data_IF_745495531973
#
_entry.id   IF_745495531973
#
_cell.length_a   1.000
_cell.length_b   1.000
_cell.length_c   1.000
_cell.angle_alpha   90.00
_cell.angle_beta   90.00
_cell.angle_gamma   90.00
#
_symmetry.space_group_name_H-M   'P 1'
#
loop_
_entity.id
_entity.type
_entity.pdbx_description
1 polymer ?
#
# COMPACT_ATOMS: atom_id res chain seq x y z
N UNK A 1 15.15 -56.76 17.14
CA UNK A 1 16.27 -56.84 16.18
C UNK A 1 15.86 -55.26 15.76
N UNK A 2 16.75 -54.57 15.94
CA UNK A 2 17.97 -54.41 15.69
C UNK A 2 18.21 -53.08 14.56
N UNK A 3 18.92 -52.13 14.57
CA UNK A 3 19.56 -51.11 15.63
C UNK A 3 19.85 -50.08 14.47
N UNK A 4 19.53 -49.11 15.04
CA UNK A 4 20.02 -47.57 15.39
C UNK A 4 21.42 -47.18 14.59
N UNK A 5 21.45 -45.75 14.01
CA UNK A 5 22.29 -44.90 13.89
C UNK A 5 21.92 -44.08 14.02
N UNK A 6 22.57 -43.40 14.63
CA UNK A 6 22.62 -41.93 15.02
C UNK A 6 23.83 -41.24 14.29
N UNK A 7 23.83 -40.47 13.38
CA UNK A 7 25.15 -39.65 13.26
C UNK A 7 25.28 -38.85 14.04
N UNK A 8 25.63 -38.35 14.96
CA UNK A 8 26.52 -37.17 15.55
C UNK A 8 27.84 -36.00 14.32
N UNK A 9 27.15 -35.02 14.39
CA UNK A 9 27.82 -34.43 13.08
C UNK A 9 28.92 -33.13 14.40
N UNK A 10 30.02 -34.00 13.77
CA UNK A 10 30.98 -32.65 15.06
C UNK A 10 31.59 -31.75 14.13
N UNK A 11 31.40 -30.44 14.82
CA UNK A 11 31.49 -29.48 14.14
C UNK A 11 33.45 -29.02 14.76
N UNK A 12 33.98 -28.97 13.25
CA UNK A 12 35.75 -28.70 13.67
C UNK A 12 35.98 -27.24 14.48
N UNK A 13 37.16 -26.91 15.37
CA UNK A 13 37.30 -26.15 15.81
C UNK A 13 37.85 -24.79 15.00
N UNK A 14 37.27 -23.82 16.11
CA UNK A 14 37.03 -22.55 15.81
C UNK A 14 38.62 -21.86 15.15
N UNK A 15 39.34 -21.74 14.12
CA UNK A 15 40.98 -20.76 13.71
C UNK A 15 39.88 -19.37 13.87
N UNK A 16 40.32 -18.63 14.65
CA UNK A 16 40.51 -17.60 15.07
C UNK A 16 41.79 -16.62 14.08
N UNK A 17 40.97 -16.25 12.75
CA UNK A 17 41.63 -14.84 12.29
C UNK A 17 41.06 -13.60 12.49
N UNK A 18 41.64 -12.62 12.42
CA UNK A 18 41.00 -11.20 12.26
C UNK A 18 41.20 -10.73 10.89
N UNK A 19 40.10 -10.62 10.51
CA UNK A 19 39.68 -9.91 9.59
C UNK A 19 38.11 -9.71 9.39
N UNK A 20 38.00 -8.15 9.54
CA UNK A 20 36.79 -7.88 9.39
C UNK A 20 35.70 -8.60 8.38
N UNK A 21 34.90 -8.38 8.49
CA UNK A 21 33.33 -9.14 7.94
C UNK A 21 32.66 -7.80 7.31
N UNK A 22 32.73 -7.18 6.46
CA UNK A 22 31.29 -6.61 6.50
C UNK A 22 29.95 -7.22 5.75
N UNK A 23 29.08 -7.39 6.11
CA UNK A 23 27.95 -8.29 5.75
C UNK A 23 27.30 -7.11 4.39
N UNK A 24 27.99 -7.32 3.36
CA UNK A 24 26.88 -7.18 1.79
C UNK A 24 25.79 -7.97 1.82
N UNK A 25 24.43 -7.71 2.24
CA UNK A 25 23.72 -8.68 1.88
C UNK A 25 23.20 -8.21 0.44
N UNK A 26 23.27 -9.20 -0.83
CA UNK A 26 22.69 -8.87 -2.10
C UNK A 26 21.62 -10.46 -1.67
N UNK A 27 20.32 -10.39 -1.24
CA UNK A 27 19.40 -11.44 -0.83
C UNK A 27 19.02 -11.66 -2.25
N UNK A 28 19.66 -12.33 -3.14
CA UNK A 28 18.68 -13.16 -4.05
C UNK A 28 17.74 -14.36 -3.93
N UNK A 29 17.08 -14.13 -3.99
CA UNK A 29 15.85 -15.05 -3.40
C UNK A 29 15.53 -15.93 -4.64
N UNK A 30 16.07 -16.76 -4.95
CA UNK A 30 15.62 -18.39 -5.74
C UNK A 30 14.44 -18.59 -6.10
N UNK A 31 13.20 -17.84 -6.58
CA UNK A 31 12.61 -19.46 -6.40
C UNK A 31 12.67 -20.09 -7.54
N UNK A 32 12.61 -21.30 -7.57
CA UNK A 32 12.60 -22.53 -8.64
C UNK A 32 11.10 -23.18 -8.42
N UNK A 33 10.19 -22.85 -10.11
CA UNK A 33 9.17 -23.12 -9.79
C UNK A 33 9.04 -24.96 -10.43
N UNK A 34 8.34 -25.53 -8.75
CA UNK A 34 8.45 -27.05 -9.30
C UNK A 34 8.27 -27.79 -7.83
N UNK A 35 7.23 -27.72 -6.94
CA UNK A 35 6.38 -28.53 -6.51
C UNK A 35 6.89 -28.49 -4.90
N UNK A 36 6.25 -28.03 -3.59
CA UNK A 36 6.46 -28.48 -2.29
C UNK A 36 7.83 -27.57 -1.25
N UNK A 37 6.70 -26.98 -0.73
CA UNK A 37 7.15 -26.18 0.70
C UNK A 37 8.84 -26.34 1.15
N UNK A 38 9.50 -25.52 1.18
CA UNK A 38 10.80 -26.23 1.93
C UNK A 38 11.32 -23.99 1.98
N UNK A 39 11.04 -22.91 2.23
CA UNK A 39 11.71 -21.83 2.89
C UNK A 39 13.39 -22.40 3.05
N UNK A 40 14.19 -22.39 2.08
CA UNK A 40 15.72 -22.64 2.62
C UNK A 40 16.30 -21.14 2.45
N UNK A 41 16.76 -20.46 3.49
CA UNK A 41 17.62 -19.08 3.11
C UNK A 41 18.92 -19.95 3.42
N UNK A 42 19.49 -19.21 2.13
CA UNK A 42 20.59 -19.56 1.79
C UNK A 42 21.60 -18.24 1.88
N UNK A 43 22.24 -18.20 2.41
CA UNK A 43 23.37 -16.86 2.80
C UNK A 43 24.38 -17.11 2.03
N UNK A 44 24.78 -16.58 0.73
CA UNK A 44 26.09 -17.16 -0.12
C UNK A 44 27.31 -16.16 0.75
N UNK A 45 28.10 -16.17 1.39
CA UNK A 45 28.92 -15.45 2.15
C UNK A 45 30.05 -15.12 0.90
N UNK A 46 30.33 -14.14 0.14
CA UNK A 46 31.24 -13.57 -0.32
C UNK A 46 32.83 -13.12 0.27
N UNK A 47 33.81 -12.87 0.15
CA UNK A 47 35.57 -12.83 0.72
C UNK A 47 34.99 -11.11 -0.11
N UNK A 48 34.67 -10.07 0.91
CA UNK A 48 35.17 -8.32 0.14
C UNK A 48 36.59 -8.85 0.87
N UNK A 49 37.40 -8.37 -0.29
CA UNK A 49 38.13 -7.64 -0.54
C UNK A 49 38.34 -5.97 -0.33
N UNK A 50 38.87 -5.38 0.16
CA UNK A 50 38.52 -4.08 0.73
C UNK A 50 39.79 -3.82 -0.71
N UNK A 51 38.78 -3.00 -1.54
CA UNK A 51 39.82 -2.04 -2.46
C UNK A 51 38.84 -1.24 -3.04
N UNK A 52 39.23 -0.46 -3.11
CA UNK A 52 38.20 0.97 -2.87
C UNK A 52 38.30 1.28 -4.59
N UNK A 53 37.57 0.33 -5.42
CA UNK A 53 37.51 0.31 -6.77
C UNK A 53 36.05 0.93 -6.82
N UNK A 54 35.92 2.09 -7.27
CA UNK A 54 35.19 2.77 -7.36
C UNK A 54 34.71 2.02 -8.62
N UNK A 55 33.19 1.77 -8.77
CA UNK A 55 33.02 0.66 -10.03
C UNK A 55 31.74 1.46 -10.86
N UNK A 56 32.46 1.80 -12.40
CA UNK A 56 31.90 2.05 -12.80
C UNK A 56 30.02 1.59 -13.21
N UNK A 57 29.22 1.94 -12.86
CA UNK A 57 27.59 0.65 -12.86
C UNK A 57 26.90 2.02 -14.08
N UNK A 58 26.74 1.34 -14.53
CA UNK A 58 24.72 1.82 -15.58
C UNK A 58 24.14 1.52 -14.67
N UNK A 59 23.44 2.34 -14.22
CA UNK A 59 21.89 2.24 -13.43
C UNK A 59 22.68 2.13 -11.83
N UNK A 60 22.46 3.17 -11.25
CA UNK A 60 22.84 3.25 -9.91
C UNK A 60 21.79 3.95 -9.86
N UNK A 61 21.12 3.51 -8.27
CA UNK A 61 19.93 4.24 -7.94
C UNK A 61 20.08 4.42 -6.16
N UNK A 62 19.11 5.33 -5.90
CA UNK A 62 19.19 5.74 -3.97
C UNK A 62 17.93 4.84 -3.56
N UNK A 63 18.33 4.44 -2.68
CA UNK A 63 16.91 3.74 -1.80
C UNK A 63 16.17 4.88 -1.67
N UNK A 64 14.52 4.26 -1.73
CA UNK A 64 13.67 5.84 -1.57
C UNK A 64 14.12 6.00 -0.05
N UNK A 65 13.30 5.25 1.24
CA UNK A 65 13.86 4.49 2.55
C UNK A 65 14.56 4.80 3.05
N UNK A 66 15.91 4.98 3.10
CA UNK A 66 17.22 5.15 3.90
C UNK A 66 18.11 6.36 3.07
N UNK A 67 18.10 6.29 1.77
CA UNK A 67 18.96 6.56 0.61
C UNK A 67 20.12 7.03 0.03
N UNK A 68 20.47 5.14 0.77
CA UNK A 68 21.92 4.52 0.39
C UNK A 68 21.70 4.26 -0.95
N UNK A 69 22.93 5.05 -1.65
CA UNK A 69 23.39 4.23 -2.99
C UNK A 69 23.63 2.62 -3.37
N UNK A 70 22.77 2.71 -4.30
CA UNK A 70 22.91 0.87 -4.95
C UNK A 70 23.19 0.93 -5.70
N UNK A 71 24.18 0.07 -6.70
CA UNK A 71 24.45 0.09 -7.83
C UNK A 71 23.66 -1.42 -8.33
N UNK A 72 22.95 -0.90 -9.42
CA UNK A 72 21.95 -1.71 -10.14
C UNK A 72 22.66 -3.26 -10.77
N UNK A 73 22.63 -4.15 -10.02
CA UNK A 73 23.10 -5.83 -10.60
C UNK A 73 21.93 -6.15 -11.57
N UNK A 74 22.57 -7.21 -12.11
CA UNK A 74 21.59 -7.55 -13.85
C UNK A 74 21.28 -8.81 -12.92
N UNK A 75 19.95 -8.80 -12.44
CA UNK A 75 18.91 -9.84 -11.84
C UNK A 75 18.03 -10.71 -13.17
N UNK A 76 18.51 -12.15 -12.84
CA UNK A 76 17.91 -12.84 -13.48
C UNK A 76 16.68 -13.36 -13.44
N UNK A 77 15.25 -13.67 -13.94
CA UNK A 77 14.15 -13.76 -13.90
C UNK A 77 13.63 -14.49 -13.04
N UNK A 78 13.28 -13.55 -11.73
CA UNK A 78 12.39 -14.37 -10.80
C UNK A 78 12.96 -13.59 -9.82
N UNK A 79 14.08 -12.95 -9.99
CA UNK A 79 14.95 -12.38 -8.96
C UNK A 79 14.51 -11.25 -8.10
N UNK A 80 14.71 -10.68 -7.28
CA UNK A 80 14.43 -9.68 -6.77
C UNK A 80 15.62 -8.92 -5.84
N UNK A 81 16.35 -7.51 -6.05
CA UNK A 81 17.01 -6.56 -5.45
C UNK A 81 16.21 -5.73 -4.25
N UNK A 82 17.06 -6.31 -3.07
CA UNK A 82 16.91 -5.52 -1.65
C UNK A 82 17.33 -4.66 -1.40
N UNK A 83 17.18 -3.60 -1.15
CA UNK A 83 18.24 -2.81 0.12
C UNK A 83 19.53 -3.12 1.01
N UNK A 84 20.44 -3.35 1.16
CA UNK A 84 20.84 -3.97 2.36
C UNK A 84 21.05 -3.56 3.66
N UNK A 85 20.75 -2.11 3.89
CA UNK A 85 20.22 -1.63 4.85
C UNK A 85 19.49 -1.74 5.40
N UNK A 86 18.15 -1.24 4.53
CA UNK A 86 16.69 -1.13 5.48
C UNK A 86 15.64 -2.63 4.89
N UNK A 87 16.15 -3.03 4.08
CA UNK A 87 15.29 -4.27 2.98
C UNK A 87 14.81 -3.68 2.25
N UNK A 88 14.26 -2.93 2.02
CA UNK A 88 13.68 -2.16 0.99
C UNK A 88 13.68 -2.90 -0.52
N UNK A 89 12.44 -3.30 -1.24
CA UNK A 89 12.48 -3.80 -2.43
C UNK A 89 13.17 -2.70 -3.90
N UNK A 90 13.57 -2.77 -4.18
CA UNK A 90 14.38 -1.51 -5.20
C UNK A 90 13.44 -2.17 -6.56
N UNK A 91 13.67 -3.59 -7.26
CA UNK A 91 13.67 -4.10 -8.30
C UNK A 91 13.20 -5.22 -8.09
N UNK A 92 12.72 -6.09 -9.35
CA UNK A 92 12.20 -7.48 -9.58
C UNK A 92 12.14 -7.57 -10.83
N UNK A 93 12.95 -8.59 -11.43
CA UNK A 93 12.95 -9.12 -12.63
C UNK A 93 12.35 -10.39 -12.93
N UNK A 94 10.75 -9.62 -13.12
CA UNK A 94 9.59 -10.73 -13.55
C UNK A 94 9.62 -11.20 -14.98
N UNK A 95 8.92 -12.87 -15.52
CA UNK A 95 8.97 -13.13 -16.64
C UNK A 95 7.94 -12.41 -17.20
N UNK A 96 7.84 -11.65 -18.54
CA UNK A 96 7.30 -11.65 -19.69
C UNK A 96 6.50 -9.95 -19.32
N UNK A 97 7.23 -9.22 -18.83
CA UNK A 97 6.87 -8.08 -18.20
C UNK A 97 5.71 -7.06 -18.84
N UNK A 98 5.79 -7.20 -20.31
CA UNK A 98 5.38 -6.86 -21.30
C UNK A 98 4.06 -7.03 -21.49
N UNK A 99 3.99 -8.41 -21.46
CA UNK A 99 2.56 -9.36 -21.79
C UNK A 99 1.57 -9.28 -20.85
N UNK A 100 2.24 -9.61 -19.49
CA UNK A 100 1.65 -9.73 -18.04
C UNK A 100 0.74 -9.02 -18.03
N UNK A 101 1.05 -7.88 -18.02
CA UNK A 101 0.61 -6.66 -17.21
C UNK A 101 -1.14 -6.27 -17.78
N UNK A 102 -0.54 -6.21 -19.55
CA UNK A 102 -1.52 -6.56 -20.68
C UNK A 102 -2.81 -7.44 -20.42
N UNK A 103 -2.69 -8.52 -20.28
CA UNK A 103 -3.13 -10.02 -20.42
C UNK A 103 -4.10 -9.68 -19.25
N UNK A 104 -3.53 -9.15 -17.83
CA UNK A 104 -4.47 -9.22 -16.55
C UNK A 104 -4.95 -8.01 -16.72
N UNK A 105 -4.65 -6.93 -17.01
CA UNK A 105 -5.95 -6.04 -17.53
C UNK A 105 -6.82 -6.08 -18.44
N UNK A 106 -6.45 -6.35 -19.64
CA UNK A 106 -7.79 -7.00 -20.40
C UNK A 106 -9.06 -8.14 -19.82
N UNK A 107 -8.61 -8.88 -18.93
CA UNK A 107 -9.32 -9.73 -17.99
C UNK A 107 -9.47 -9.15 -17.16
N UNK A 108 -9.21 -8.19 -16.30
CA UNK A 108 -9.82 -7.57 -15.48
C UNK A 108 -11.01 -6.65 -15.59
N UNK A 109 -10.69 -6.01 -17.12
CA UNK A 109 -11.75 -4.83 -18.08
C UNK A 109 -13.13 -5.75 -17.77
N UNK A 110 -12.68 -6.94 -18.30
CA UNK A 110 -13.99 -7.94 -19.12
C UNK A 110 -14.50 -7.88 -17.73
N UNK A 111 -14.25 -8.88 -16.40
CA UNK A 111 -14.41 -8.98 -15.35
C UNK A 111 -15.12 -7.81 -14.60
N UNK A 112 -14.12 -6.67 -15.03
CA UNK A 112 -14.96 -5.29 -14.43
C UNK A 112 -16.41 -4.95 -14.76
N UNK A 113 -16.48 -5.45 -16.13
CA UNK A 113 -18.12 -4.96 -16.93
C UNK A 113 -19.04 -6.16 -16.46
N UNK A 114 -18.15 -7.33 -16.17
CA UNK A 114 -19.62 -8.21 -15.86
C UNK A 114 -20.10 -8.10 -14.50
N UNK A 115 -19.24 -7.39 -13.26
CA UNK A 115 -19.23 -7.23 -11.92
C UNK A 115 -20.06 -6.03 -12.32
N UNK A 116 -20.46 -5.31 -12.99
CA UNK A 116 -21.41 -3.89 -13.31
C UNK A 116 -22.83 -4.61 -13.96
N UNK A 117 -22.74 -5.98 -14.83
CA UNK A 117 -23.48 -6.15 -15.12
C UNK A 117 -24.81 -6.84 -15.10
N UNK A 118 -24.61 -7.46 -13.60
CA UNK A 118 -25.27 -8.49 -13.15
C UNK A 118 -25.99 -7.71 -11.68
N UNK A 119 -26.65 -8.53 -10.74
CA UNK A 119 -26.87 -8.50 -9.61
C UNK A 119 -25.79 -8.57 -8.56
N UNK A 120 -25.32 -7.94 -8.21
CA UNK A 120 -24.30 -8.30 -7.12
C UNK A 120 -24.55 -8.50 -5.74
N UNK A 121 -25.00 -8.56 -4.89
CA UNK A 121 -26.34 -9.39 -3.89
C UNK A 121 -27.98 -8.82 -3.77
N UNK A 122 -28.27 -10.32 -3.67
CA UNK A 122 -29.70 -10.17 -3.32
C UNK A 122 -29.95 -10.27 -1.12
N UNK A 123 -30.52 -9.65 -0.89
CA UNK A 123 -31.27 -9.63 -0.02
C UNK A 123 -32.64 -9.74 0.63
N UNK A 124 -32.89 -11.08 1.43
CA UNK A 124 -34.29 -11.11 2.04
C UNK A 124 -34.58 -11.32 3.33
N UNK A 125 -35.48 -10.51 3.85
CA UNK A 125 -35.90 -10.44 4.88
C UNK A 125 -37.02 -10.80 5.21
N UNK A 126 -37.98 -11.64 6.14
CA UNK A 126 -39.50 -11.82 5.98
C UNK A 126 -40.15 -11.53 4.82
N UNK A 127 -39.52 -12.14 4.01
CA UNK A 127 -40.22 -12.29 1.92
C UNK A 127 -40.56 -11.15 1.63
N UNK A 128 -39.87 -10.01 2.20
CA UNK A 128 -39.28 -9.08 0.77
C UNK A 128 -37.95 -9.05 0.79
N UNK A 129 -37.35 -9.31 -0.55
CA UNK A 129 -36.22 -9.47 -1.11
C UNK A 129 -36.31 -8.54 -2.25
N UNK A 130 -34.88 -7.91 -1.88
CA UNK A 130 -33.99 -6.92 -2.85
C UNK A 130 -33.11 -7.30 -3.29
N UNK A 131 -32.52 -6.80 -4.72
CA UNK A 131 -31.38 -6.86 -5.53
C UNK A 131 -30.75 -5.63 -5.40
N UNK A 132 -29.77 -5.60 -5.35
CA UNK A 132 -28.66 -4.39 -5.20
C UNK A 132 -27.79 -4.49 -6.29
N UNK A 133 -27.62 -3.52 -7.26
CA UNK A 133 -25.71 -3.96 -8.42
C UNK A 133 -25.05 -2.93 -7.76
N UNK A 134 -23.45 -2.79 -8.43
CA UNK A 134 -22.46 -2.45 -7.41
C UNK A 134 -22.64 -0.87 -7.88
N UNK A 135 -23.15 -0.65 -9.02
CA UNK A 135 -23.24 1.28 -9.29
C UNK A 135 -24.55 1.51 -8.38
N UNK A 136 -25.42 0.77 -7.99
CA UNK A 136 -26.16 1.56 -6.83
C UNK A 136 -25.98 1.66 -5.57
N UNK A 137 -25.14 1.30 -4.94
CA UNK A 137 -24.62 1.51 -3.73
C UNK A 137 -24.23 2.81 -3.94
N UNK A 138 -23.88 3.07 -4.70
CA UNK A 138 -22.81 4.32 -5.12
C UNK A 138 -23.98 5.44 -5.35
N UNK A 139 -24.82 5.40 -6.14
CA UNK A 139 -25.71 6.51 -6.47
C UNK A 139 -26.88 6.33 -5.33
N UNK A 140 -27.20 5.48 -4.62
CA UNK A 140 -28.21 5.64 -3.53
C UNK A 140 -27.38 6.90 -2.53
N UNK A 141 -26.10 6.33 -2.14
CA UNK A 141 -25.72 7.33 -1.31
C UNK A 141 -25.60 9.03 -2.28
N UNK A 142 -25.32 9.20 -3.12
CA UNK A 142 -25.58 10.74 -3.79
C UNK A 142 -26.70 10.91 -3.91
N UNK A 143 -27.47 10.04 -4.32
CA UNK A 143 -29.27 10.72 -4.43
C UNK A 143 -29.45 11.29 -2.70
N UNK A 144 -28.76 10.45 -1.43
CA UNK A 144 -28.87 10.62 -0.15
C UNK A 144 -28.60 12.02 0.44
N UNK A 145 -27.50 12.99 -0.83
CA UNK A 145 -27.03 13.97 -0.33
C UNK A 145 -25.61 13.65 -0.13
N UNK A 146 -24.94 12.24 0.81
CA UNK A 146 -23.88 11.63 0.97
C UNK A 146 -22.99 12.14 -0.57
N UNK A 147 -22.77 13.04 -0.83
CA UNK A 147 -21.66 13.54 -2.13
C UNK A 147 -20.33 13.51 -1.85
N UNK A 148 -19.98 13.17 -0.84
CA UNK A 148 -18.30 13.12 -0.47
C UNK A 148 -17.89 11.77 -0.09
N UNK A 149 -19.04 10.80 0.23
CA UNK A 149 -18.58 9.27 0.14
C UNK A 149 -18.80 9.00 -1.04
N UNK A 150 -20.06 9.00 -1.70
CA UNK A 150 -20.10 8.70 -3.00
C UNK A 150 -19.05 9.06 -3.92
N UNK A 151 -18.46 10.11 -3.85
CA UNK A 151 -17.85 10.78 -4.71
C UNK A 151 -16.12 10.01 -4.47
N UNK A 152 -15.78 9.18 -3.00
CA UNK A 152 -14.74 9.30 -2.49
C UNK A 152 -14.66 7.52 -2.97
N UNK A 153 -16.21 7.07 -2.84
CA UNK A 153 -16.58 5.80 -3.13
C UNK A 153 -16.17 5.46 -4.66
N UNK A 154 -16.74 6.84 -5.11
CA UNK A 154 -16.63 6.37 -7.64
C UNK A 154 -15.44 6.81 -7.82
N UNK A 155 -14.95 7.61 -7.20
CA UNK A 155 -13.17 7.60 -7.23
C UNK A 155 -12.00 6.37 -7.23
N UNK A 156 -12.07 5.97 -5.75
CA UNK A 156 -11.71 4.85 -5.56
C UNK A 156 -11.85 3.42 -6.15
N UNK A 157 -12.98 3.20 -6.70
CA UNK A 157 -13.64 1.85 -6.72
C UNK A 157 -13.65 2.08 -8.42
N UNK A 158 -13.70 2.72 -9.01
CA UNK A 158 -14.19 2.66 -10.38
C UNK A 158 -13.47 3.99 -11.30
N UNK A 159 -13.02 4.99 -10.89
CA UNK A 159 -12.23 5.94 -11.38
C UNK A 159 -10.48 5.92 -11.81
N UNK A 160 -10.14 5.97 -10.18
CA UNK A 160 -8.96 5.05 -10.12
C UNK A 160 -8.09 3.70 -10.97
N UNK A 161 -9.10 2.85 -10.63
CA UNK A 161 -8.66 1.64 -11.55
C UNK A 161 -8.54 1.57 -12.87
N UNK A 162 -9.81 2.21 -13.20
CA UNK A 162 -10.02 2.57 -14.94
C UNK A 162 -8.90 2.97 -15.56
N UNK A 163 -8.51 4.39 -14.53
CA UNK A 163 -7.16 5.41 -14.91
C UNK A 163 -6.17 4.95 -14.95
N UNK A 164 -5.56 3.39 -14.04
CA UNK A 164 -4.46 2.98 -13.94
C UNK A 164 -4.47 1.77 -15.03
N UNK A 165 -5.61 0.89 -15.22
CA UNK A 165 -5.59 0.08 -16.49
C UNK A 165 -5.47 0.44 -17.80
N UNK A 166 -6.11 1.48 -18.36
CA UNK A 166 -6.16 2.15 -19.45
C UNK A 166 -5.04 2.83 -19.95
N UNK A 167 -4.09 3.38 -18.57
CA UNK A 167 -2.66 4.33 -18.84
C UNK A 167 -1.48 2.85 -18.79
N UNK A 168 -1.59 1.78 -18.04
CA UNK A 168 -1.12 0.49 -18.39
C UNK A 168 -1.18 -0.12 -19.95
N UNK A 169 -2.46 -0.41 -19.83
CA UNK A 169 -2.18 -0.72 -21.44
C UNK A 169 -1.55 0.22 -22.48
N UNK A 170 -2.44 1.33 -22.67
CA UNK A 170 -1.84 2.34 -23.17
C UNK A 170 -0.19 2.28 -23.55
N UNK A 171 0.63 2.51 -22.00
CA UNK A 171 2.13 2.81 -22.12
C UNK A 171 2.54 1.63 -22.64
N UNK A 172 2.13 0.10 -22.51
CA UNK A 172 2.31 -0.89 -22.95
C UNK A 172 2.41 -1.02 -24.31
N UNK A 173 1.42 -0.86 -24.68
CA UNK A 173 0.99 -0.88 -26.14
C UNK A 173 2.11 -0.06 -27.04
N UNK A 174 2.26 1.47 -26.66
CA UNK A 174 3.02 2.33 -27.57
C UNK A 174 4.72 2.10 -27.07
N UNK A 175 4.92 1.62 -26.07
CA UNK A 175 6.13 1.11 -25.63
C UNK A 175 7.32 0.80 -27.10
N UNK A 176 7.31 -0.05 -28.00
CA UNK A 176 8.01 -0.08 -28.89
C UNK A 176 7.90 1.01 -30.67
N UNK A 177 6.77 1.85 -29.93
CA UNK A 177 6.56 2.64 -31.39
C UNK A 177 6.71 3.83 -31.15
N UNK A 178 6.66 4.82 -29.81
CA UNK A 178 7.23 6.08 -29.42
C UNK A 178 7.74 6.23 -27.87
N UNK A 179 9.64 5.72 -28.20
CA UNK A 179 9.68 6.24 -27.39
C UNK A 179 10.07 7.72 -27.28
N UNK A 180 10.06 8.06 -25.74
CA UNK A 180 10.07 9.50 -25.53
C UNK A 180 9.52 11.01 -25.40
N UNK A 181 8.10 9.56 -26.15
CA UNK A 181 7.24 11.01 -25.82
C UNK A 181 7.11 11.66 -24.45
N UNK A 182 6.45 12.41 -24.31
CA UNK A 182 5.74 13.39 -23.24
C UNK A 182 4.93 13.35 -22.59
N UNK A 183 4.01 12.67 -23.63
CA UNK A 183 2.91 11.88 -23.16
C UNK A 183 3.14 10.65 -22.43
N UNK A 184 4.16 9.68 -22.98
CA UNK A 184 4.57 8.42 -21.82
C UNK A 184 5.25 9.00 -20.61
N UNK A 185 6.29 10.22 -20.42
CA UNK A 185 6.68 10.65 -19.59
C UNK A 185 5.23 10.90 -18.37
N UNK A 186 4.32 11.60 -18.94
CA UNK A 186 3.19 11.74 -18.23
C UNK A 186 2.21 10.53 -17.69
N UNK A 187 2.03 9.61 -18.50
CA UNK A 187 1.22 8.15 -18.07
C UNK A 187 2.23 7.94 -16.98
N UNK A 188 3.34 7.45 -16.99
CA UNK A 188 4.66 6.78 -16.48
C UNK A 188 3.99 7.34 -15.32
N UNK A 189 4.31 8.97 -14.92
CA UNK A 189 4.39 9.62 -13.61
C UNK A 189 2.72 9.52 -12.89
N UNK A 190 1.88 9.48 -13.62
CA UNK A 190 0.48 9.54 -13.37
C UNK A 190 0.25 7.95 -13.10
N UNK A 191 0.86 6.68 -13.46
CA UNK A 191 0.86 5.29 -12.76
C UNK A 191 1.45 5.60 -11.28
N UNK A 192 2.45 5.77 -11.29
CA UNK A 192 3.06 5.67 -9.46
C UNK A 192 2.67 6.86 -9.10
N UNK A 193 1.93 7.42 -9.17
CA UNK A 193 0.69 8.60 -8.36
C UNK A 193 -0.35 7.71 -8.37
N UNK A 194 -1.04 7.38 -8.68
CA UNK A 194 -2.73 6.50 -8.78
C UNK A 194 -2.50 5.47 -7.82
N UNK A 195 -1.30 4.34 -8.03
CA UNK A 195 -0.61 3.37 -7.31
C UNK A 195 -1.09 3.18 -5.79
N UNK A 196 -1.06 4.33 -5.42
CA UNK A 196 -1.13 3.98 -4.09
C UNK A 196 -2.68 4.40 -2.90
N UNK A 197 -3.04 4.78 -3.98
CA UNK A 197 -4.46 4.80 -4.00
C UNK A 197 -5.78 3.85 -4.07
N UNK A 198 -4.96 2.47 -5.12
CA UNK A 198 -6.12 1.48 -5.34
C UNK A 198 -6.31 0.97 -4.52
N UNK A 199 -7.16 0.71 -3.60
CA UNK A 199 -8.42 -0.24 -2.88
C UNK A 199 -9.18 -0.75 -3.01
N UNK A 200 -9.25 -1.59 -3.94
CA UNK A 200 -9.88 -2.63 -4.35
C UNK A 200 -10.43 -3.62 -3.70
N UNK A 201 -9.14 -4.13 -3.24
CA UNK A 201 -8.67 -5.44 -2.56
C UNK A 201 -9.01 -5.06 -0.89
N UNK A 202 -9.16 -4.06 -0.42
CA UNK A 202 -9.55 -3.22 0.65
C UNK A 202 -11.19 -3.22 0.77
N UNK A 203 -11.93 -2.47 -0.25
CA UNK A 203 -13.31 -2.49 -0.48
C UNK A 203 -13.95 -4.24 -0.48
N UNK A 204 -13.14 -4.93 -0.88
CA UNK A 204 -13.71 -6.17 -1.06
C UNK A 204 -13.69 -7.40 -0.14
N UNK A 205 -12.55 -6.72 1.34
CA UNK A 205 -12.76 -7.15 2.18
C UNK A 205 -13.66 -6.02 3.39
N UNK A 206 -13.68 -5.25 2.96
CA UNK A 206 -15.28 -4.47 3.32
C UNK A 206 -16.21 -5.55 3.43
N UNK A 207 -16.65 -5.53 1.64
CA UNK A 207 -18.05 -5.97 1.42
C UNK A 207 -18.01 -7.68 2.28
N UNK A 208 -17.10 -8.65 2.59
CA UNK A 208 -17.10 -9.89 3.03
C UNK A 208 -17.44 -9.46 4.82
N UNK A 209 -16.89 -8.70 5.37
CA UNK A 209 -16.90 -8.03 6.63
C UNK A 209 -18.91 -7.38 6.61
N UNK A 210 -18.93 -6.99 6.36
CA UNK A 210 -20.15 -6.29 5.54
C UNK A 210 -21.45 -7.76 5.93
N UNK A 211 -21.25 -8.63 5.10
CA UNK A 211 -21.42 -9.89 4.02
C UNK A 211 -21.86 -10.65 5.62
N UNK A 212 -20.87 -10.59 6.29
CA UNK A 212 -20.82 -11.69 8.02
C UNK A 212 -22.12 -10.86 9.25
N UNK A 213 -21.44 -9.62 9.14
CA UNK A 213 -22.47 -8.83 9.74
C UNK A 213 -24.10 -9.13 9.47
N UNK A 214 -24.26 -9.00 8.41
CA UNK A 214 -25.87 -9.62 7.85
C UNK A 214 -25.82 -10.45 8.17
N UNK A 215 -25.18 -11.66 7.97
CA UNK A 215 -25.75 -13.08 8.14
C UNK A 215 -26.05 -13.84 8.75
N UNK A 216 -26.24 -12.91 10.16
CA UNK A 216 -26.90 -12.92 11.46
C UNK A 216 -28.17 -12.33 11.18
N UNK A 217 -28.85 -11.79 10.89
CA UNK A 217 -30.20 -10.81 10.51
C UNK A 217 -31.26 -11.38 9.05
N UNK A 218 -30.30 -11.83 8.06
CA UNK A 218 -31.14 -11.82 7.11
C UNK A 218 -30.72 -13.26 6.00
N UNK A 219 -31.17 -13.49 5.05
CA UNK A 219 -30.80 -14.70 3.97
C UNK A 219 -30.35 -13.57 3.24
N UNK A 220 -28.91 -13.87 2.66
CA UNK A 220 -27.88 -13.25 1.84
C UNK A 220 -27.52 -14.31 0.71
N UNK A 221 -28.12 -13.97 -0.71
CA UNK A 221 -27.40 -14.82 -1.57
C UNK A 221 -26.61 -14.09 -3.05
N UNK A 222 -25.58 -14.29 -2.81
CA UNK A 222 -24.39 -13.70 -3.56
C UNK A 222 -24.68 -13.88 -4.99
N UNK A 223 -24.71 -12.79 -5.80
CA UNK A 223 -25.20 -12.43 -6.94
C UNK A 223 -23.72 -13.12 -8.10
N UNK A 224 -23.97 -13.49 -9.36
CA UNK A 224 -23.10 -13.40 -10.49
C UNK A 224 -21.85 -12.33 -10.52
N UNK A 225 -22.59 -11.09 -10.27
CA UNK A 225 -21.14 -9.51 -10.17
C UNK A 225 -20.25 -9.54 -9.04
N UNK A 226 -20.74 -10.05 -7.27
CA UNK A 226 -19.51 -10.87 -6.83
C UNK A 226 -18.61 -11.75 -7.10
N UNK A 227 -19.17 -12.30 -7.91
CA UNK A 227 -17.68 -13.31 -7.95
C UNK A 227 -17.10 -12.92 -9.13
N UNK A 228 -17.76 -12.24 -10.21
CA UNK A 228 -17.23 -11.62 -11.38
C UNK A 228 -15.85 -9.88 -10.34
N UNK A 229 -16.37 -9.84 -9.33
CA UNK A 229 -15.78 -8.11 -8.36
C UNK A 229 -14.64 -9.18 -8.02
N UNK A 230 -14.75 -10.41 -7.23
CA UNK A 230 -13.34 -10.91 -6.39
C UNK A 230 -12.35 -11.07 -7.84
N UNK A 231 -13.38 -12.03 -8.76
CA UNK A 231 -12.01 -11.88 -9.84
C UNK A 231 -11.46 -10.79 -10.69
N UNK A 232 -12.25 -9.56 -10.65
CA UNK A 232 -11.49 -8.52 -10.81
C UNK A 232 -10.50 -7.97 -10.11
N UNK A 233 -10.79 -8.00 -8.74
CA UNK A 233 -9.81 -7.80 -7.26
C UNK A 233 -8.79 -8.51 -7.62
N UNK A 234 -8.57 -9.81 -8.36
CA UNK A 234 -7.27 -10.74 -8.21
C UNK A 234 -6.78 -10.48 -9.35
N UNK A 235 -7.60 -10.14 -10.27
CA UNK A 235 -7.19 -9.87 -11.50
C UNK A 235 -5.75 -8.53 -11.82
N UNK A 236 -6.88 -7.95 -11.29
CA UNK A 236 -5.88 -5.95 -10.38
C UNK A 236 -4.99 -5.99 -9.86
N UNK A 237 -4.82 -6.75 -9.09
CA UNK A 237 -3.29 -7.35 -8.06
C UNK A 237 -3.18 -7.81 -8.72
N UNK A 238 -2.76 -8.54 -9.64
CA UNK A 238 -1.69 -9.85 -10.56
C UNK A 238 -1.34 -8.53 -11.61
N UNK A 239 -1.72 -7.56 -12.12
CA UNK A 239 -1.89 -6.43 -12.99
C UNK A 239 -0.80 -5.77 -12.37
N UNK A 240 -0.89 -5.30 -11.31
CA UNK A 240 -0.27 -4.29 -10.72
C UNK A 240 1.17 -4.94 -10.22
N UNK A 241 0.90 -5.87 -9.69
CA UNK A 241 2.35 -6.85 -9.00
C UNK A 241 3.55 -7.27 -10.18
N UNK A 242 2.69 -7.83 -11.23
CA UNK A 242 3.22 -7.96 -12.70
C UNK A 242 4.20 -6.59 -12.91
N UNK A 243 3.97 -5.53 -13.04
CA UNK A 243 5.19 -4.11 -13.25
C UNK A 243 6.12 -4.12 -12.24
N UNK A 244 7.36 -3.84 -12.61
CA UNK A 244 8.10 -3.20 -12.16
C UNK A 244 8.37 -1.92 -12.39
N UNK A 245 8.95 -0.92 -11.40
CA UNK A 245 8.81 0.13 -11.87
C UNK A 245 9.83 0.93 -12.58
N UNK A 246 10.95 0.06 -11.99
CA UNK A 246 12.07 0.41 -12.37
C UNK A 246 12.75 -0.01 -13.63
N UNK A 247 12.08 -1.15 -14.11
CA UNK A 247 12.06 -1.86 -15.69
C UNK A 247 11.30 -0.66 -16.61
N UNK A 248 10.23 -0.57 -15.92
CA UNK A 248 9.41 0.56 -16.75
C UNK A 248 10.26 1.25 -17.24
N UNK A 249 10.66 2.10 -16.47
CA UNK A 249 11.62 3.48 -16.66
C UNK A 249 12.66 3.50 -17.88
N UNK A 250 13.63 1.87 -17.55
CA UNK A 250 14.08 2.18 -18.29
C UNK A 250 14.19 1.34 -19.76
N UNK A 251 12.65 0.68 -19.64
CA UNK A 251 12.45 0.25 -21.30
C UNK A 251 11.85 1.51 -21.94
N UNK A 252 11.36 2.61 -21.06
CA UNK A 252 10.68 3.66 -21.90
C UNK A 252 11.94 4.57 -22.60
N UNK A 253 12.94 4.87 -21.47
CA UNK A 253 13.55 6.31 -21.35
C UNK A 253 15.25 5.49 -21.69
N UNK A 254 15.79 4.19 -21.34
CA UNK A 254 16.48 3.94 -21.67
C UNK A 254 17.63 3.84 -20.52
N UNK A 255 18.91 3.62 -19.76
CA UNK A 255 19.67 3.84 -18.97
C UNK A 255 19.77 4.70 -18.42
N UNK A 256 19.81 5.19 -17.00
CA UNK A 256 20.47 6.32 -16.96
C UNK A 256 22.07 6.61 -16.90
N UNK A 257 23.02 7.62 -17.34
CA UNK A 257 24.43 7.83 -17.47
C UNK A 257 25.14 7.06 -16.37
N UNK A 258 26.08 6.50 -16.83
CA UNK A 258 27.21 5.97 -15.51
C UNK A 258 28.05 6.93 -14.89
N UNK A 259 27.44 6.52 -13.25
CA UNK A 259 28.64 7.14 -12.60
C UNK A 259 29.16 6.65 -11.77
N UNK A 260 30.19 7.31 -10.99
CA UNK A 260 31.19 6.40 -10.26
C UNK A 260 30.46 6.88 -9.09
N UNK A 261 30.03 5.85 -7.86
CA UNK A 261 29.46 5.96 -6.73
C UNK A 261 29.88 5.06 -5.63
N UNK A 262 30.21 5.58 -4.72
CA UNK A 262 30.17 4.71 -3.38
C UNK A 262 29.14 4.15 -3.07
N UNK A 263 28.78 2.77 -3.16
CA UNK A 263 27.74 1.78 -2.52
C UNK A 263 27.55 1.69 -0.82
N UNK A 264 29.05 2.48 0.03
CA UNK A 264 28.60 2.57 1.66
C UNK A 264 27.48 3.65 1.95
N UNK A 265 27.78 5.16 0.85
CA UNK A 265 27.46 6.11 1.00
C UNK A 265 26.00 6.13 1.06
N UNK A 266 25.24 7.61 1.45
CA UNK A 266 23.77 7.96 1.34
C UNK A 266 24.15 8.78 0.02
N UNK A 267 23.34 9.14 -0.88
CA UNK A 267 23.03 9.35 -1.91
C UNK A 267 23.53 11.15 -1.87
N UNK A 268 22.92 11.74 -1.02
CA UNK A 268 22.93 13.26 -0.62
C UNK A 268 23.94 13.03 -0.41
N UNK A 269 24.76 12.33 0.57
CA UNK A 269 26.50 12.34 0.89
C UNK A 269 26.97 12.70 -0.04
N UNK A 270 26.93 12.08 -1.27
CA UNK A 270 27.89 11.96 -2.47
C UNK A 270 26.98 12.77 -3.27
N UNK A 271 26.38 14.37 -2.97
CA UNK A 271 25.94 15.30 -4.12
C UNK A 271 25.03 14.75 -4.39
N UNK A 272 24.24 13.80 -4.79
CA UNK A 272 23.36 13.00 -5.74
C UNK A 272 21.86 13.08 -4.73
N UNK A 273 20.82 13.10 -5.78
CA UNK A 273 19.60 12.92 -5.27
C UNK A 273 18.95 11.72 -6.20
N UNK A 274 18.34 10.63 -5.56
CA UNK A 274 17.39 9.57 -6.20
C UNK A 274 15.93 10.23 -6.48
N UNK A 275 15.36 10.33 -7.55
CA UNK A 275 14.43 10.39 -8.35
C UNK A 275 13.15 9.49 -7.30
N UNK A 276 11.90 9.93 -6.89
CA UNK A 276 11.00 9.18 -5.96
C UNK A 276 10.79 8.24 -7.43
N UNK A 277 10.34 8.84 -8.84
CA UNK A 277 9.45 8.89 -9.55
C UNK A 277 9.89 7.28 -10.23
N UNK A 278 10.96 7.55 -11.01
CA UNK A 278 11.85 6.55 -11.88
C UNK A 278 13.12 6.08 -10.94
N UNK A 279 13.84 6.30 -9.89
CA UNK A 279 14.43 5.75 -9.27
C UNK A 279 16.32 6.29 -10.14
N UNK A 280 16.12 7.29 -10.87
CA UNK A 280 16.91 7.52 -11.54
C UNK A 280 18.13 8.75 -10.83
N UNK A 281 19.11 8.46 -10.78
CA UNK A 281 20.37 9.59 -9.69
C UNK A 281 20.20 10.95 -10.47
N UNK A 282 20.54 12.32 -9.74
CA UNK A 282 21.03 13.26 -10.36
C UNK A 282 21.50 14.08 -9.50
N UNK A 283 22.42 15.13 -9.71
CA UNK A 283 22.73 16.36 -8.82
C UNK A 283 21.74 16.93 -7.71
N UNK A 284 22.66 17.34 -6.88
CA UNK A 284 21.79 17.77 -5.83
C UNK A 284 21.89 19.37 -6.21
N UNK A 285 20.88 19.86 -6.51
CA UNK A 285 20.60 21.60 -6.93
C UNK A 285 19.60 21.12 -8.71
N UNK A 286 19.50 20.23 -8.74
CA UNK A 286 18.29 19.66 -10.14
C UNK A 286 16.92 20.18 -10.06
N UNK A 287 16.47 20.79 -10.81
CA UNK A 287 14.86 21.03 -10.12
C UNK A 287 14.36 19.99 -10.73
N UNK A 288 14.42 19.26 -11.83
CA UNK A 288 13.67 18.05 -12.68
C UNK A 288 14.92 17.15 -13.43
N UNK A 289 14.28 15.72 -12.91
CA UNK A 289 14.58 14.76 -13.38
C UNK A 289 14.91 14.44 -15.27
N UNK A 290 16.04 14.09 -15.41
CA UNK A 290 16.46 14.00 -16.41
C UNK A 290 15.51 13.12 -17.65
N UNK A 291 15.42 11.94 -16.53
CA UNK A 291 14.80 11.08 -17.16
C UNK A 291 12.86 10.95 -17.41
N UNK A 292 12.59 11.03 -16.01
CA UNK A 292 10.85 11.12 -15.76
C UNK A 292 10.35 12.75 -16.28
N UNK A 293 11.31 14.18 -16.36
CA UNK A 293 10.82 15.30 -15.79
C UNK A 293 10.26 15.50 -14.72
N UNK A 294 10.17 14.50 -13.52
CA UNK A 294 9.56 14.87 -12.51
C UNK A 294 10.43 15.78 -11.60
N UNK A 295 9.65 16.70 -10.78
CA UNK A 295 10.21 17.52 -10.00
C UNK A 295 11.27 16.78 -8.85
N UNK A 296 12.51 16.86 -8.71
CA UNK A 296 13.46 16.61 -7.61
C UNK A 296 13.49 17.47 -6.56
N UNK A 297 13.52 16.87 -5.30
CA UNK A 297 13.77 17.21 -3.99
C UNK A 297 14.87 16.21 -3.08
N UNK A 298 16.05 17.07 -2.81
CA UNK A 298 17.04 16.16 -1.74
C UNK A 298 16.16 15.41 -0.59
N UNK A 299 14.96 16.02 0.01
CA UNK A 299 14.38 15.50 0.71
C UNK A 299 12.77 16.58 1.00
N UNK A 300 11.53 15.90 1.07
CA UNK A 300 10.34 16.62 0.76
C UNK A 300 10.34 17.59 1.31
N UNK A 301 9.75 19.01 0.20
CA UNK A 301 10.14 20.00 0.93
C UNK A 301 8.49 20.71 1.85
N UNK A 302 8.68 20.96 3.59
CA UNK A 302 8.12 20.57 4.30
C UNK A 302 7.54 19.71 4.78
N UNK A 303 7.64 18.72 4.57
CA UNK A 303 7.31 17.32 5.14
C UNK A 303 6.95 17.27 5.94
N UNK A 304 7.63 17.29 7.14
CA UNK A 304 7.44 17.37 8.81
C UNK A 304 6.63 18.40 8.60
N UNK A 305 6.50 19.30 8.69
CA UNK A 305 5.60 20.55 9.06
C UNK A 305 4.06 20.17 8.19
N UNK A 306 4.36 19.74 7.47
CA UNK A 306 3.01 19.94 6.77
C UNK A 306 2.53 17.90 7.18
N UNK A 307 2.93 16.93 7.68
CA UNK A 307 2.64 15.54 8.43
C UNK A 307 2.30 16.32 9.66
N UNK A 308 2.85 17.74 10.67
CA UNK A 308 1.75 17.62 11.25
C UNK A 308 0.65 18.67 11.69
N UNK A 309 0.39 19.53 10.74
CA UNK A 309 -0.58 19.95 10.36
C UNK A 309 -1.91 19.13 9.91
N UNK A 310 -1.26 18.56 9.07
CA UNK A 310 -2.26 17.07 8.93
C UNK A 310 -2.48 15.80 10.63
N UNK A 311 -1.73 15.71 11.20
CA UNK A 311 -2.04 15.07 12.25
C UNK A 311 -3.12 15.69 13.15
N UNK A 312 -2.95 16.83 13.63
CA UNK A 312 -3.29 17.91 14.44
C UNK A 312 -4.62 18.03 13.76
N UNK A 313 -4.70 18.22 12.28
CA UNK A 313 -6.45 18.30 12.06
C UNK A 313 -6.98 16.94 11.79
N UNK A 314 -6.29 15.54 11.76
CA UNK A 314 -7.40 14.25 11.57
C UNK A 314 -7.50 13.96 13.49
N UNK A 315 -6.67 14.57 14.72
CA UNK A 315 -6.96 14.67 15.67
C UNK A 315 -8.26 15.20 16.49
N UNK A 316 -8.26 16.60 15.63
CA UNK A 316 -9.70 17.31 16.01
C UNK A 316 -10.89 16.64 15.29
N UNK A 317 -10.32 16.29 14.21
CA UNK A 317 -12.02 15.58 13.58
C UNK A 317 -11.93 14.29 13.67
N UNK A 318 -11.19 13.61 14.47
CA UNK A 318 -11.59 12.41 15.48
C UNK A 318 -12.51 12.34 16.05
N UNK A 319 -12.68 13.59 16.91
CA UNK A 319 -13.55 13.50 17.95
C UNK A 319 -14.96 13.33 17.49
N UNK A 320 -15.38 14.30 16.43
CA UNK A 320 -16.61 14.51 16.01
C UNK A 320 -17.13 13.15 15.43
N UNK A 321 -16.07 12.51 14.64
CA UNK A 321 -15.96 10.82 14.41
C UNK A 321 -16.52 9.86 15.22
N UNK A 322 -15.89 10.07 16.84
CA UNK A 322 -16.33 9.17 17.51
C UNK A 322 -17.87 9.77 18.58
N UNK A 323 -18.25 10.75 18.31
CA UNK A 323 -19.25 11.53 19.03
C UNK A 323 -20.37 11.22 18.83
N UNK A 324 -20.48 11.44 16.89
CA UNK A 324 -21.75 11.69 16.41
C UNK A 324 -22.23 10.22 15.80
N UNK A 325 -23.68 10.15 15.45
CA UNK A 325 -23.74 8.87 15.32
C UNK A 325 -23.01 8.46 13.72
N UNK A 326 -22.64 7.41 13.42
CA UNK A 326 -21.74 6.90 12.11
C UNK A 326 -23.15 6.48 11.51
N UNK A 327 -23.74 5.87 12.11
CA UNK A 327 -25.20 5.44 11.46
C UNK A 327 -26.99 5.49 11.95
N UNK A 328 -27.73 5.94 11.34
CA UNK A 328 -28.60 5.71 12.28
C UNK A 328 -29.63 4.53 11.56
N UNK A 329 -30.12 3.61 12.16
CA UNK A 329 -30.88 3.04 12.02
C UNK A 329 -32.46 3.36 12.05
N UNK A 330 -33.34 3.29 10.77
CA UNK A 330 -34.27 3.43 11.17
C UNK A 330 -35.30 1.94 11.11
N UNK A 331 -36.15 1.14 12.27
CA UNK A 331 -36.41 -0.15 11.97
C UNK A 331 -38.13 0.06 12.92
N UNK A 332 -39.33 0.22 11.85
CA UNK A 332 -40.27 -0.06 11.91
C UNK A 332 -40.65 1.75 12.18
N UNK A 333 -40.00 2.74 12.02
CA UNK A 333 -40.69 4.10 12.14
C UNK A 333 -39.71 4.53 13.58
N UNK A 334 -38.95 3.75 13.87
CA UNK A 334 -38.31 4.27 15.41
C UNK A 334 -36.62 4.57 14.45
N UNK A 335 -36.44 5.57 15.39
CA UNK A 335 -34.84 6.20 14.82
C UNK A 335 -34.15 5.68 15.94
N UNK A 336 -32.99 4.71 15.67
CA UNK A 336 -31.75 4.72 16.93
C UNK A 336 -30.51 4.77 16.26
N UNK A 337 -30.06 5.78 16.38
CA UNK A 337 -28.79 6.31 16.36
C UNK A 337 -27.71 5.98 16.67
N UNK A 338 -26.59 5.04 15.92
CA UNK A 338 -25.59 4.16 16.59
C UNK A 338 -24.33 5.28 16.38
N UNK A 339 -23.80 5.45 17.39
CA UNK A 339 -22.36 5.66 17.57
C UNK A 339 -21.09 4.67 16.96
N UNK A 340 -20.46 4.81 17.06
CA UNK A 340 -19.01 3.61 16.58
C UNK A 340 -18.99 2.58 17.90
N UNK A 341 -18.51 2.98 19.53
CA UNK A 341 -18.42 2.56 20.58
C UNK A 341 -20.19 1.94 21.06
N UNK A 342 -21.30 2.54 20.27
CA UNK A 342 -22.45 2.37 21.02
C UNK A 342 -22.84 0.81 20.08
N UNK A 343 -22.36 0.92 18.63
CA UNK A 343 -22.36 -0.47 18.07
C UNK A 343 -21.86 -1.65 18.42
N UNK A 344 -20.21 -1.23 19.02
CA UNK A 344 -19.59 -2.72 19.73
C UNK A 344 -19.97 -2.89 20.58
N UNK A 345 -21.00 -2.04 22.15
CA UNK A 345 -21.31 -2.01 22.91
C UNK A 345 -22.73 -3.31 22.77
N UNK A 346 -23.55 -2.66 21.57
CA UNK A 346 -24.58 -3.51 21.30
C UNK A 346 -24.53 -5.16 20.70
N UNK A 347 -23.47 -5.52 20.47
CA UNK A 347 -22.54 -6.26 19.42
C UNK A 347 -22.32 -7.13 20.41
N UNK A 348 -21.31 -6.57 21.70
CA UNK A 348 -21.15 -7.31 22.69
C UNK A 348 -22.29 -8.08 23.45
N UNK A 349 -23.51 -7.42 23.57
CA UNK A 349 -24.35 -7.44 24.55
C UNK A 349 -24.89 -8.19 24.45
N UNK A 350 -25.42 -8.53 22.60
CA UNK A 350 -25.99 -9.64 21.60
C UNK A 350 -25.09 -11.10 21.92
N UNK A 351 -24.36 -11.00 22.52
CA UNK A 351 -22.85 -12.05 22.45
C UNK A 351 -21.99 -12.30 21.18
N UNK A 352 -22.12 -11.57 20.10
CA UNK A 352 -21.22 -11.68 19.16
C UNK A 352 -20.26 -10.81 19.15
N UNK A 353 -19.65 -11.49 20.26
CA UNK A 353 -18.07 -11.05 20.51
C UNK A 353 -16.51 -10.78 19.75
N UNK A 354 -16.53 -12.07 18.31
CA UNK A 354 -15.56 -11.60 17.41
C UNK A 354 -15.76 -10.70 16.81
N UNK A 355 -17.15 -10.25 16.34
CA UNK A 355 -17.05 -9.20 15.15
C UNK A 355 -17.16 -7.90 16.27
N UNK A 356 -17.65 -7.72 17.40
CA UNK A 356 -17.26 -6.15 18.18
C UNK A 356 -16.12 -6.26 18.37
N UNK A 357 -15.12 -7.04 18.70
CA UNK A 357 -13.88 -7.16 18.49
C UNK A 357 -13.10 -6.60 17.50
N UNK A 358 -13.50 -7.00 16.34
CA UNK A 358 -12.88 -6.77 15.19
C UNK A 358 -13.45 -5.20 14.90
N UNK A 359 -14.45 -4.75 14.93
CA UNK A 359 -14.95 -3.15 14.61
C UNK A 359 -14.26 -2.37 15.25
N UNK A 360 -14.11 -2.49 16.82
CA UNK A 360 -13.63 -2.19 17.75
C UNK A 360 -12.02 -2.03 17.63
N UNK A 361 -11.42 -2.53 17.06
CA UNK A 361 -9.88 -2.58 16.94
C UNK A 361 -9.81 -2.06 15.34
N UNK A 362 -10.46 -1.66 14.39
CA UNK A 362 -10.71 -1.69 13.39
C UNK A 362 -10.93 0.04 13.45
N UNK A 363 -11.63 0.22 13.51
CA UNK A 363 -12.63 1.87 14.26
C UNK A 363 -11.99 2.78 14.67
N UNK A 364 -11.87 2.42 16.08
CA UNK A 364 -11.25 2.78 17.28
C UNK A 364 -9.47 2.59 17.27
N UNK A 365 -9.08 1.81 17.76
CA UNK A 365 -7.98 1.42 18.60
C UNK A 365 -6.83 1.40 16.96
N UNK A 366 -7.53 1.19 15.59
CA UNK A 366 -6.05 1.44 14.32
C UNK A 366 -6.16 2.86 14.25
N UNK A 367 -7.02 3.43 14.16
CA UNK A 367 -7.14 4.97 14.16
C UNK A 367 -6.02 5.82 15.16
N UNK A 368 -6.57 5.57 15.86
CA UNK A 368 -5.74 6.30 17.16
C UNK A 368 -4.13 5.60 17.20
N UNK A 369 -3.85 4.58 16.94
CA UNK A 369 -2.24 4.07 17.07
C UNK A 369 -1.56 4.95 16.04
N UNK A 370 -2.41 4.88 15.08
CA UNK A 370 -1.90 5.56 13.43
C UNK A 370 -1.41 7.06 13.34
N UNK A 371 -2.59 7.66 14.57
CA UNK A 371 -2.16 9.36 14.87
C UNK A 371 -0.94 9.23 15.72
N UNK A 372 -1.17 8.23 16.44
CA UNK A 372 0.29 8.12 17.53
C UNK A 372 1.38 7.85 17.35
N UNK A 373 1.54 7.19 16.46
CA UNK A 373 3.05 6.45 15.82
C UNK A 373 3.47 7.67 14.86
N UNK A 374 2.54 8.17 13.98
CA UNK A 374 2.77 9.43 13.05
C UNK A 374 3.60 10.50 14.22
N UNK A 375 2.54 10.96 15.49
CA UNK A 375 3.12 12.00 16.19
C UNK A 375 4.15 11.30 16.33
N UNK A 376 4.93 10.18 16.84
CA UNK A 376 5.91 10.20 17.54
C UNK A 376 6.78 9.87 16.93
N UNK A 377 6.93 9.25 15.58
CA UNK A 377 8.04 9.39 14.37
C UNK A 377 8.78 11.17 13.98
N UNK A 378 7.14 12.37 13.93
CA UNK A 378 7.86 13.13 13.61
C UNK A 378 8.31 13.69 15.13
N UNK A 379 7.74 13.96 16.37
CA UNK A 379 8.20 14.03 17.75
C UNK A 379 9.90 13.86 18.00
N UNK A 380 10.19 12.88 17.43
CA UNK A 380 11.46 11.99 17.71
C UNK A 380 12.68 12.80 16.59
N UNK A 381 11.93 12.41 14.88
CA UNK A 381 13.01 13.26 14.17
C UNK A 381 13.19 14.73 14.32
N UNK A 382 12.00 15.69 15.19
CA UNK A 382 12.52 17.01 15.75
C UNK A 382 13.41 17.22 16.65
N UNK A 383 13.54 16.07 17.52
CA UNK A 383 14.29 16.28 18.84
C UNK A 383 15.88 15.72 18.50
N UNK A 384 15.70 15.25 17.32
CA UNK A 384 17.15 14.68 16.68
C UNK A 384 17.75 13.43 17.69
N UNK A 385 16.66 12.23 18.07
CA UNK A 385 17.13 10.87 19.28
C UNK A 385 16.88 9.95 18.28
N UNK A 386 17.41 9.34 17.68
CA UNK A 386 16.87 8.50 16.65
C UNK A 386 18.27 7.20 17.23
N UNK A 387 17.71 6.67 18.30
CA UNK A 387 18.43 5.28 18.82
C UNK A 387 18.59 4.07 17.88
N UNK A 388 17.41 3.76 17.04
CA UNK A 388 17.17 2.40 16.39
C UNK A 388 16.22 3.01 15.02
N UNK A 389 17.45 3.28 13.92
CA UNK A 389 16.66 3.84 12.82
C UNK A 389 15.87 2.56 12.26
N UNK A 390 16.33 1.34 12.13
CA UNK A 390 15.55 0.16 11.36
C UNK A 390 13.96 -0.06 12.24
N UNK A 391 14.24 -0.09 13.55
CA UNK A 391 12.68 0.12 14.40
C UNK A 391 11.80 1.02 14.36
N UNK A 392 12.39 2.06 13.88
CA UNK A 392 11.59 2.92 13.27
C UNK A 392 10.75 3.58 12.01
N UNK A 393 11.51 2.71 11.18
CA UNK A 393 11.07 2.49 10.12
C UNK A 393 10.53 1.05 9.65
N UNK A 394 10.58 -0.02 10.37
CA UNK A 394 9.41 -0.48 10.30
C UNK A 394 8.11 -0.04 11.23
N UNK A 395 8.13 0.77 12.30
CA UNK A 395 6.90 1.43 12.63
C UNK A 395 5.76 2.37 11.70
N UNK A 396 7.05 3.44 10.43
CA UNK A 396 6.46 3.62 9.37
C UNK A 396 6.00 3.30 8.66
N UNK A 397 6.53 1.81 8.13
CA UNK A 397 6.30 0.45 7.06
C UNK A 397 4.47 0.46 7.72
N UNK A 398 4.16 -0.10 8.97
CA UNK A 398 3.56 -0.94 9.56
C UNK A 398 2.41 0.38 9.68
N UNK A 399 2.50 1.69 9.89
CA UNK A 399 1.34 2.76 9.95
C UNK A 399 1.03 2.92 8.34
N UNK A 400 1.89 3.37 7.26
CA UNK A 400 1.62 3.28 5.70
C UNK A 400 0.81 1.98 5.70
N UNK A 401 1.29 0.44 5.51
CA UNK A 401 0.34 -0.36 5.47
C UNK A 401 -0.86 -0.43 5.90
N UNK A 402 -1.45 -0.69 7.64
CA UNK A 402 -2.22 -0.14 8.36
C UNK A 402 -3.29 0.66 7.66
N UNK A 403 -2.63 1.91 6.72
CA UNK A 403 -2.81 3.35 7.04
C UNK A 403 -4.37 2.76 5.33
N UNK A 404 -4.16 2.22 5.04
CA UNK A 404 -4.77 1.83 3.35
C UNK A 404 -5.47 0.78 4.27
N UNK A 405 -5.31 -0.24 5.32
CA UNK A 405 -6.68 -1.38 5.52
C UNK A 405 -7.92 0.05 6.56
N UNK A 406 -7.56 1.04 7.15
CA UNK A 406 -8.33 1.96 7.73
C UNK A 406 -9.47 2.19 6.85
N UNK A 407 -9.51 1.74 5.24
CA UNK A 407 -10.50 2.54 4.59
C UNK A 407 -12.00 1.56 4.96
N UNK A 408 -11.09 0.31 5.48
CA UNK A 408 -12.39 -1.17 5.44
C UNK A 408 -13.66 -0.31 5.87
N UNK A 409 -13.48 0.44 7.16
CA UNK A 409 -14.78 0.91 7.65
C UNK A 409 -15.81 1.85 7.24
N UNK A 410 -15.09 2.30 5.99
CA UNK A 410 -16.16 3.67 5.79
C UNK A 410 -16.84 2.86 4.31
N UNK A 411 -16.03 1.77 3.59
CA UNK A 411 -16.51 1.07 2.79
C UNK A 411 -17.73 -0.05 3.34
N UNK A 412 -17.38 -0.42 4.78
CA UNK A 412 -18.42 -1.07 5.36
C UNK A 412 -19.68 -0.24 5.73
N UNK A 413 -19.57 0.65 5.87
CA UNK A 413 -20.11 1.83 6.28
C UNK A 413 -21.21 2.30 4.66
N UNK A 414 -20.90 2.54 3.75
CA UNK A 414 -21.36 2.72 2.33
C UNK A 414 -21.74 1.58 2.09
N UNK A 415 -21.63 0.53 2.33
CA UNK A 415 -22.24 -0.92 1.30
C UNK A 415 -23.58 -1.36 2.12
N UNK A 416 -23.63 -1.20 4.20
CA UNK A 416 -24.40 -1.07 4.87
C UNK A 416 -25.62 0.00 4.67
N UNK A 417 -25.55 1.01 4.23
CA UNK A 417 -26.28 2.27 4.18
C UNK A 417 -27.02 1.83 2.72
N UNK A 418 -25.99 1.44 1.42
CA UNK A 418 -26.74 1.23 -0.02
C UNK A 418 -27.53 -0.01 0.02
N UNK A 419 -27.31 -1.33 0.53
CA UNK A 419 -28.18 -2.54 0.74
C UNK A 419 -29.00 -2.56 1.12
N UNK A 420 -28.84 -2.25 3.03
CA UNK A 420 -30.41 -2.34 3.94
C UNK A 420 -31.11 -0.95 3.52
N UNK A 421 -32.43 -1.07 2.37
CA UNK A 421 -33.74 -0.43 2.37
C UNK A 421 -34.50 -1.31 2.04
N UNK A 422 -35.05 -1.41 3.10
CA UNK A 422 -36.49 -2.58 3.33
C UNK A 422 -37.93 -1.10 2.91
N UNK A 423 -37.77 -0.71 2.45
CA UNK A 423 -38.60 0.34 2.05
C UNK A 423 -39.55 0.91 3.69
N UNK A 424 -40.14 -0.32 4.22
CA UNK A 424 -41.29 0.00 5.44
C UNK A 424 -40.71 -0.82 6.57
N UNK A 425 -39.64 -1.72 6.76
CA UNK A 425 -39.35 -2.21 7.52
C UNK A 425 -37.66 -1.98 8.05
N UNK A 426 -37.23 -1.49 6.91
CA UNK A 426 -35.73 -1.36 7.95
C UNK A 426 -34.82 -0.91 6.66
N UNK A 427 -34.09 0.33 7.24
CA UNK A 427 -33.68 1.33 6.29
C UNK A 427 -32.27 1.58 7.43
N UNK A 428 -31.02 2.07 6.71
CA UNK A 428 -29.70 2.81 7.70
C UNK A 428 -29.30 3.36 6.85
N UNK A 429 -29.10 4.91 7.30
CA UNK A 429 -28.23 6.71 6.81
C UNK A 429 -27.49 6.17 7.49
N UNK A 430 -26.31 6.40 6.23
CA UNK A 430 -25.20 7.32 7.40
C UNK A 430 -25.50 8.47 7.65
N UNK A 431 -24.43 7.97 9.06
CA UNK A 431 -24.73 9.56 9.94
C UNK A 431 -23.61 10.63 9.55
N UNK A 432 -23.67 11.52 10.47
CA UNK A 432 -22.60 12.78 10.33
C UNK A 432 -20.95 12.54 10.36
N UNK A 433 -20.66 11.45 11.64
CA UNK A 433 -19.55 10.87 11.61
C UNK A 433 -18.97 10.23 10.78
N UNK A 434 -19.76 9.48 9.86
CA UNK A 434 -19.37 8.84 9.05
C UNK A 434 -18.64 9.47 7.98
N UNK A 435 -18.99 10.88 7.33
CA UNK A 435 -17.91 12.10 6.91
C UNK A 435 -16.66 12.44 7.28
N UNK A 436 -16.83 12.81 8.82
CA UNK A 436 -15.96 12.74 9.60
C UNK A 436 -14.77 11.94 9.68
N UNK A 437 -14.96 10.46 9.89
CA UNK A 437 -14.26 9.25 9.89
C UNK A 437 -13.49 9.00 8.81
N UNK A 438 -14.43 9.08 7.82
CA UNK A 438 -13.63 8.67 6.38
C UNK A 438 -12.91 10.27 6.06
N UNK A 439 -12.93 11.34 6.90
CA UNK A 439 -11.91 12.58 6.61
C UNK A 439 -10.62 12.47 7.49
N UNK A 440 -10.63 11.77 8.86
CA UNK A 440 -9.90 11.45 9.93
C UNK A 440 -9.06 10.41 8.91
N UNK A 441 -9.47 9.04 8.03
CA UNK A 441 -8.77 8.00 7.09
C UNK A 441 -8.19 8.69 6.31
N UNK A 442 -8.37 9.44 5.17
CA UNK A 442 -8.19 10.22 4.15
C UNK A 442 -6.61 11.20 4.49
N UNK A 443 -7.10 12.01 5.61
CA UNK A 443 -5.96 12.60 6.22
C UNK A 443 -5.08 12.61 6.70
N UNK A 444 -5.17 10.99 7.65
CA UNK A 444 -4.40 10.54 7.98
C UNK A 444 -2.92 9.82 7.15
N UNK A 445 -3.95 9.05 6.14
CA UNK A 445 -2.73 8.34 4.86
C UNK A 445 -2.31 10.12 4.17
N UNK A 446 -2.80 10.88 3.82
CA UNK A 446 -1.88 11.95 3.39
C UNK A 446 -0.98 12.32 4.04
N UNK A 447 -0.77 12.17 5.42
CA UNK A 447 -0.16 12.63 6.48
C UNK A 447 0.79 11.45 6.64
N UNK A 448 0.81 10.19 6.37
CA UNK A 448 1.83 9.24 6.29
C UNK A 448 2.68 9.23 4.97
N UNK A 449 2.05 9.74 3.80
CA UNK A 449 2.55 9.75 2.57
C UNK A 449 3.43 10.95 2.71
N UNK A 450 2.87 12.54 3.56
CA UNK A 450 4.15 13.50 3.09
C UNK A 450 5.05 13.23 4.50
N UNK A 451 5.61 12.24 5.05
CA UNK A 451 6.44 11.96 5.47
C UNK A 451 7.69 11.56 5.14
N UNK A 452 8.83 12.01 5.50
CA UNK A 452 10.16 11.32 4.77
C UNK A 452 10.71 10.80 5.68
N UNK A 453 10.74 9.41 5.43
CA UNK A 453 11.17 8.30 6.11
C UNK A 453 13.02 8.46 6.41
N UNK A 454 13.54 8.96 5.22
CA UNK A 454 14.68 9.18 4.97
C UNK A 454 15.48 10.00 5.99
N UNK A 455 14.43 11.15 7.04
CA UNK A 455 14.83 11.86 7.88
C UNK A 455 15.39 10.89 9.05
N UNK A 456 14.95 10.04 8.95
CA UNK A 456 15.60 9.21 10.02
C UNK A 456 16.94 8.90 10.43
N UNK A 457 17.17 8.42 9.08
CA UNK A 457 18.71 8.29 8.68
C UNK A 457 19.63 9.56 8.34
N UNK A 458 19.23 10.51 8.28
CA UNK A 458 20.08 11.66 8.28
C UNK A 458 20.42 11.93 9.74
N UNK A 459 19.46 11.87 10.59
CA UNK A 459 20.15 11.88 12.10
C UNK A 459 21.14 11.26 12.77
N UNK A 460 20.79 10.15 12.03
CA UNK A 460 22.43 9.39 12.51
C UNK A 460 23.77 9.15 12.30
N UNK A 461 23.36 9.83 10.70
CA UNK A 461 24.47 10.12 10.36
C UNK A 461 25.25 12.03 10.96
N UNK A 462 24.56 12.35 11.46
CA UNK A 462 25.52 13.53 11.84
C UNK A 462 25.55 13.65 13.20
N UNK A 463 24.89 12.41 14.04
CA UNK A 463 25.13 11.80 15.38
C UNK A 463 26.92 11.31 15.39
N UNK A 464 27.20 10.60 14.22
CA UNK A 464 28.69 9.97 13.56
C UNK A 464 29.43 10.73 13.76
N UNK A 465 29.24 12.20 12.96
CA UNK A 465 29.99 13.08 12.42
C UNK A 465 30.38 13.79 13.61
N UNK A 466 30.07 13.62 14.81
CA UNK A 466 30.13 14.49 16.21
C UNK A 466 31.02 13.47 17.57
N UNK A 467 31.03 12.52 16.72
CA UNK A 467 32.01 11.38 17.16
C UNK A 467 33.15 11.10 16.91
#
# INVERSE_FOLDING_TARGET
>A
MGTGLSKSFSLPPAIAASGGWSLTGTAAIIASSGSTTGLIWGFILHPVSHQHHTTYVHDATACEECDLLIPATPLEVGQASCCPRCGHTLSRHLPQQELRPISYGFAALIMFVLANAFTFMSFSAKGVGQEMTFLQSITTLVDEGYLFLGAVLSLTLIGLPLVYMGSIMLVLWRIDKDLHSNALRSLGRLLCRIKPWLMVDVFLVGVLISLVKLMGMADIKMGLSFWAFVGYTVLLIKMISSLDQMWLWQRLFGPTEARDIDPETGALESGLVGCHICGALSEVGSHSCSRCGGKLHARKPGGLNRTWALLFTSAILYIPANVYPIMDTVFLGDDSPSTILGGVVLLWAMGSYPIAAVIFFASVVVPLVKILALFWLCYMVQRGNVTSPLGKLKLYRMTEFVGRWSMIDVFVVAILAGLIRLDNLMTIYPGPAAVAFAGVVLITMVAAMSFDSRLIWDLQQGERERE
#
